data_IF_822200280433
#
_entry.id   IF_822200280433
#
_cell.length_a   1.000
_cell.length_b   1.000
_cell.length_c   1.000
_cell.angle_alpha   90.00
_cell.angle_beta   90.00
_cell.angle_gamma   90.00
#
_symmetry.space_group_name_H-M   'P 1'
#
loop_
_entity.id
_entity.type
_entity.pdbx_description
1 polymer ?
#
# COMPACT_ATOMS: atom_id res chain seq x y z
N UNK A 1 43.51 -22.30 8.82
CA UNK A 1 41.76 -22.13 9.56
C UNK A 1 40.68 -21.59 8.99
N UNK A 2 39.87 -22.18 8.56
CA UNK A 2 38.87 -21.84 7.72
C UNK A 2 38.25 -20.76 8.73
N UNK A 3 37.61 -20.12 8.43
CA UNK A 3 36.42 -18.82 8.83
C UNK A 3 35.50 -19.08 7.88
N UNK A 4 34.07 -20.03 8.27
CA UNK A 4 33.53 -20.03 7.89
C UNK A 4 32.32 -18.94 7.50
N UNK A 5 32.70 -17.60 6.43
CA UNK A 5 31.63 -16.41 6.45
C UNK A 5 30.28 -17.19 6.03
N UNK A 6 29.46 -17.05 7.07
CA UNK A 6 27.50 -17.28 7.56
C UNK A 6 27.30 -16.16 6.00
N UNK A 7 27.19 -16.59 5.24
CA UNK A 7 26.45 -16.08 4.01
C UNK A 7 24.64 -15.25 5.08
N UNK A 8 25.70 -14.22 5.01
CA UNK A 8 24.04 -13.30 5.91
C UNK A 8 23.09 -13.09 4.80
N UNK A 9 22.14 -14.29 5.04
CA UNK A 9 20.95 -14.09 3.73
C UNK A 9 20.26 -12.85 4.30
N UNK A 10 20.68 -11.78 2.99
CA UNK A 10 19.77 -10.69 3.71
C UNK A 10 18.13 -11.14 2.96
N UNK A 11 17.40 -11.02 3.62
CA UNK A 11 15.97 -11.17 3.43
C UNK A 11 15.14 -9.65 3.84
N UNK A 12 14.99 -9.44 3.15
CA UNK A 12 13.74 -8.01 2.93
C UNK A 12 12.27 -8.54 3.56
N UNK A 13 11.56 -8.61 5.07
CA UNK A 13 10.72 -8.94 5.75
C UNK A 13 9.28 -7.80 5.69
N UNK A 14 8.51 -7.82 4.18
CA UNK A 14 7.33 -6.86 4.49
C UNK A 14 6.43 -7.06 5.29
N UNK A 15 6.34 -6.04 6.41
CA UNK A 15 5.36 -6.67 8.05
C UNK A 15 4.30 -6.05 7.09
N UNK A 16 4.01 -5.13 6.31
CA UNK A 16 2.67 -4.35 5.95
C UNK A 16 1.71 -5.25 5.00
N UNK A 17 2.42 -6.13 4.37
CA UNK A 17 1.49 -7.02 3.59
C UNK A 17 0.98 -8.35 4.39
N UNK A 18 -0.57 -8.64 3.99
CA UNK A 18 -0.96 -9.68 4.62
C UNK A 18 -0.48 -10.96 3.68
N UNK A 19 -1.19 -12.25 4.24
CA UNK A 19 -0.89 -13.50 3.63
C UNK A 19 -1.73 -13.74 2.68
N UNK A 20 -1.63 -13.49 1.63
CA UNK A 20 -2.36 -13.62 0.26
C UNK A 20 -1.86 -13.88 -1.14
N UNK A 21 -2.77 -13.74 -1.86
CA UNK A 21 -2.38 -13.27 -3.24
C UNK A 21 -2.58 -11.57 -3.11
N UNK A 22 -1.44 -11.26 -4.03
CA UNK A 22 -1.02 -9.78 -4.23
C UNK A 22 -0.88 -9.52 -5.52
N UNK A 23 -1.14 -8.61 -6.28
CA UNK A 23 -0.46 -7.61 -7.28
C UNK A 23 0.82 -7.56 -7.21
N UNK A 24 1.67 -7.14 -8.28
CA UNK A 24 2.84 -7.44 -7.93
C UNK A 24 3.17 -5.48 -7.66
N UNK A 25 2.28 -5.11 -8.68
CA UNK A 25 2.03 -3.49 -8.20
C UNK A 25 2.26 -2.99 -6.97
N UNK A 26 1.48 -3.44 -5.98
CA UNK A 26 1.07 -3.55 -4.50
C UNK A 26 2.75 -4.45 -3.69
N UNK A 27 2.77 -4.85 -4.20
CA UNK A 27 4.31 -5.66 -3.38
C UNK A 27 5.76 -4.74 -3.93
N UNK A 28 5.65 -4.13 -4.69
CA UNK A 28 6.61 -2.96 -5.04
C UNK A 28 6.59 -2.02 -4.10
N UNK A 29 5.48 -1.68 -3.90
CA UNK A 29 5.22 -0.44 -3.43
C UNK A 29 5.68 -0.96 -1.53
N UNK A 30 5.24 -1.60 -1.39
CA UNK A 30 4.93 -2.40 0.45
C UNK A 30 6.39 -2.58 0.61
N UNK A 31 7.40 -3.39 -0.68
CA UNK A 31 8.90 -3.26 -0.46
C UNK A 31 9.40 -2.41 -0.46
N UNK A 32 9.24 -1.36 -1.08
CA UNK A 32 9.88 0.17 -1.28
C UNK A 32 9.54 0.91 0.06
N UNK A 33 8.75 0.94 0.44
CA UNK A 33 8.51 1.41 1.87
C UNK A 33 8.92 0.46 2.86
N UNK A 34 9.26 -0.43 3.02
CA UNK A 34 9.71 -1.41 4.26
C UNK A 34 11.06 -1.25 4.34
N UNK A 35 11.73 -0.61 3.38
CA UNK A 35 13.39 -0.25 3.26
C UNK A 35 13.27 1.25 3.78
N UNK A 36 12.24 2.03 3.51
CA UNK A 36 11.87 3.65 4.28
C UNK A 36 11.89 3.43 5.91
N UNK A 37 10.84 2.29 6.07
CA UNK A 37 10.85 2.02 7.64
C UNK A 37 11.97 1.49 8.50
N UNK A 38 12.68 0.70 7.53
CA UNK A 38 13.54 -0.23 8.42
C UNK A 38 14.80 1.21 8.25
N UNK A 39 14.70 1.67 7.59
CA UNK A 39 16.03 2.95 7.59
C UNK A 39 15.45 3.98 8.91
N UNK A 40 14.25 4.27 8.89
CA UNK A 40 13.36 5.09 10.45
C UNK A 40 14.03 4.35 11.30
N UNK A 41 13.48 2.96 11.25
CA UNK A 41 13.19 2.39 13.12
C UNK A 41 14.51 1.66 13.23
N UNK A 42 15.33 1.07 12.54
CA UNK A 42 16.21 0.46 12.86
C UNK A 42 17.78 1.09 12.91
N UNK A 43 17.87 1.48 11.67
CA UNK A 43 18.96 2.59 11.68
C UNK A 43 19.25 4.01 12.13
N UNK A 44 18.08 4.89 12.71
CA UNK A 44 18.16 5.81 13.28
C UNK A 44 18.47 6.80 13.29
N UNK A 45 18.81 7.33 11.99
CA UNK A 45 19.82 8.05 10.97
C UNK A 45 19.51 9.48 11.46
N UNK A 46 18.60 9.54 12.73
CA UNK A 46 18.87 11.31 13.28
C UNK A 46 19.65 10.87 14.62
N UNK A 47 20.23 10.25 15.17
CA UNK A 47 21.00 10.50 15.81
C UNK A 47 22.86 10.13 15.50
N UNK A 48 22.63 10.22 14.27
CA UNK A 48 23.92 9.62 13.51
C UNK A 48 24.39 10.90 12.30
N UNK A 49 22.82 10.95 11.54
CA UNK A 49 23.39 12.22 10.61
C UNK A 49 23.34 13.65 10.40
N UNK A 50 23.96 14.35 10.43
CA UNK A 50 23.37 15.88 10.53
C UNK A 50 22.90 15.95 9.41
N UNK A 51 21.67 15.95 9.30
CA UNK A 51 20.43 16.48 8.14
C UNK A 51 20.70 17.79 8.41
N UNK A 52 21.24 18.95 8.95
CA UNK A 52 21.12 20.46 9.00
C UNK A 52 22.79 20.74 7.99
N UNK A 53 23.41 19.80 7.57
CA UNK A 53 24.48 20.02 7.19
C UNK A 53 24.45 21.36 5.79
N UNK A 54 23.29 20.88 4.79
CA UNK A 54 23.34 21.48 3.98
C UNK A 54 21.73 21.77 3.20
N UNK A 55 20.93 22.33 2.53
CA UNK A 55 20.13 22.90 2.15
C UNK A 55 19.21 20.90 1.70
N UNK A 56 19.91 20.35 0.81
CA UNK A 56 19.76 19.16 0.09
C UNK A 56 19.70 18.09 1.48
N UNK A 57 20.26 17.74 2.34
CA UNK A 57 19.48 17.03 3.61
C UNK A 57 18.88 17.39 4.14
N UNK A 58 18.52 18.70 4.20
CA UNK A 58 17.46 19.28 5.27
C UNK A 58 16.17 19.30 4.18
N UNK A 59 16.04 19.04 2.78
CA UNK A 59 14.86 18.87 2.24
C UNK A 59 14.69 17.47 2.34
N UNK A 60 15.68 16.47 1.93
CA UNK A 60 15.39 14.95 2.02
C UNK A 60 15.23 14.46 3.40
N UNK A 61 15.70 14.98 4.59
CA UNK A 61 14.96 14.46 5.70
C UNK A 61 13.54 15.27 6.12
N UNK A 62 12.80 16.40 5.33
CA UNK A 62 11.89 16.57 5.95
C UNK A 62 10.47 15.80 4.60
N UNK A 63 11.52 15.06 3.82
CA UNK A 63 10.33 14.42 2.56
C UNK A 63 10.41 13.15 3.31
N UNK A 64 12.02 12.07 4.25
CA UNK A 64 12.00 11.00 4.46
C UNK A 64 10.79 10.82 5.58
N UNK A 65 10.57 11.85 6.45
CA UNK A 65 9.65 12.03 7.26
C UNK A 65 8.10 11.96 7.23
N UNK A 66 7.97 12.93 5.79
CA UNK A 66 6.35 12.97 5.51
C UNK A 66 6.16 11.93 5.12
N UNK A 67 6.94 10.98 4.18
CA UNK A 67 6.78 9.68 3.40
C UNK A 67 6.19 8.73 4.44
N UNK A 68 7.41 8.52 5.70
CA UNK A 68 7.20 7.69 6.69
C UNK A 68 5.75 7.92 7.44
N UNK A 69 5.51 9.22 7.77
CA UNK A 69 4.49 9.14 8.69
C UNK A 69 3.33 8.97 7.59
N UNK A 70 2.92 9.16 6.56
CA UNK A 70 2.27 8.87 5.39
C UNK A 70 2.39 7.62 5.42
N UNK A 71 3.05 6.68 5.09
CA UNK A 71 3.17 5.27 5.10
C UNK A 71 2.25 4.90 6.38
N UNK A 72 3.16 5.21 7.74
CA UNK A 72 2.63 4.69 8.82
C UNK A 72 1.00 4.66 9.43
N UNK A 73 1.10 6.05 9.02
CA UNK A 73 -0.35 6.84 10.05
C UNK A 73 -1.56 6.95 9.13
N UNK A 74 -0.73 7.29 7.74
CA UNK A 74 -2.26 8.39 6.77
C UNK A 74 -2.46 7.07 6.30
N UNK A 75 -1.45 6.38 5.15
CA UNK A 75 -2.31 5.47 4.32
C UNK A 75 -3.04 4.31 5.22
N UNK A 76 -2.62 3.92 6.13
CA UNK A 76 -3.75 2.79 6.45
C UNK A 76 -4.53 3.21 7.54
N UNK A 77 -4.84 4.47 7.77
CA UNK A 77 -6.12 5.48 7.83
C UNK A 77 -7.07 5.33 6.73
N UNK A 78 -7.01 4.86 5.55
CA UNK A 78 -8.26 5.04 4.72
C UNK A 78 -9.26 4.38 5.22
N UNK A 79 -10.35 4.79 5.15
CA UNK A 79 -11.43 3.85 5.04
C UNK A 79 -12.28 3.91 3.60
N UNK A 80 -12.78 2.89 3.35
CA UNK A 80 -14.07 2.70 2.08
C UNK A 80 -15.80 2.55 2.69
N UNK A 81 -16.47 3.68 1.60
CA UNK A 81 -17.71 3.60 1.71
C UNK A 81 -18.58 2.16 1.91
N UNK A 82 -17.84 1.21 1.87
CA UNK A 82 -17.88 -0.57 1.33
C UNK A 82 -17.17 -1.07 2.70
N UNK A 83 -17.03 -0.20 3.87
CA UNK A 83 -16.78 -0.93 5.15
C UNK A 83 -18.02 -0.59 5.99
N UNK A 84 -18.41 0.22 5.48
CA UNK A 84 -19.73 0.43 6.40
C UNK A 84 -20.69 -0.92 6.43
N UNK A 85 -20.67 -1.75 7.59
CA UNK A 85 -21.59 -2.80 7.69
C UNK A 85 -22.71 -2.63 7.57
N UNK A 86 -22.96 -1.11 7.78
CA UNK A 86 -24.64 -1.48 7.53
C UNK A 86 -25.22 -1.40 6.25
N UNK A 87 -24.62 -1.12 5.17
CA UNK A 87 -24.74 -1.56 3.87
C UNK A 87 -25.20 -2.61 3.55
N UNK A 88 -26.40 -3.02 3.11
CA UNK A 88 -26.94 -4.11 2.65
C UNK A 88 -25.72 -4.34 1.13
N UNK A 89 -25.40 -5.37 1.54
CA UNK A 89 -24.54 -6.12 0.15
C UNK A 89 -25.41 -7.05 -0.49
N UNK A 90 -25.39 -6.96 -2.30
CA UNK A 90 -26.20 -8.03 -2.94
C UNK A 90 -25.39 -9.62 -2.79
N UNK A 91 -25.87 -10.10 -2.76
CA UNK A 91 -25.89 -11.52 -2.34
C UNK A 91 -25.01 -11.68 -4.41
N UNK A 92 -23.63 -12.62 -4.39
CA UNK A 92 -23.38 -13.15 -5.58
C UNK A 92 -24.04 -14.25 -6.26
N UNK A 93 -25.04 -14.26 -6.62
CA UNK A 93 -25.47 -15.52 -7.53
C UNK A 93 -25.84 -15.86 -9.11
N UNK A 94 -25.42 -17.08 -9.33
CA UNK A 94 -25.04 -17.40 -10.27
C UNK A 94 -26.67 -18.38 -11.20
N UNK A 95 -26.76 -18.41 -12.24
CA UNK A 95 -27.82 -18.97 -13.04
C UNK A 95 -26.69 -19.75 -14.35
N UNK A 96 -27.48 -20.93 -14.39
CA UNK A 96 -27.04 -22.07 -15.42
C UNK A 96 -27.71 -21.46 -16.93
N UNK A 97 -26.78 -21.27 -17.97
CA UNK A 97 -27.55 -20.58 -19.24
C UNK A 97 -27.72 -22.05 -20.51
N UNK A 98 -28.95 -22.06 -20.37
CA UNK A 98 -30.04 -23.09 -20.97
C UNK A 98 -29.10 -23.84 -22.06
N UNK A 99 -28.65 -24.91 -22.54
CA UNK A 99 -27.88 -25.70 -23.22
C UNK A 99 -26.50 -25.75 -23.35
N UNK A 100 -26.20 -24.97 -22.38
CA UNK A 100 -24.52 -24.30 -22.24
C UNK A 100 -24.01 -25.06 -20.63
N UNK A 101 -22.39 -25.60 -20.77
CA UNK A 101 -22.18 -25.67 -19.79
C UNK A 101 -21.62 -24.38 -18.86
N UNK A 102 -22.21 -23.29 -19.12
CA UNK A 102 -21.77 -21.82 -18.79
C UNK A 102 -22.76 -21.86 -17.80
N UNK A 103 -22.37 -20.50 -16.37
CA UNK A 103 -23.34 -19.73 -15.57
C UNK A 103 -23.46 -18.16 -15.70
N UNK A 104 -24.28 -17.64 -15.58
CA UNK A 104 -24.39 -16.51 -15.82
C UNK A 104 -24.22 -15.86 -14.16
N UNK A 105 -23.61 -14.11 -14.46
CA UNK A 105 -23.93 -13.51 -13.09
C UNK A 105 -25.09 -13.09 -12.95
N UNK A 106 -26.10 -13.80 -11.85
CA UNK A 106 -27.42 -13.06 -11.82
C UNK A 106 -27.08 -11.58 -11.35
N UNK A 107 -27.90 -10.43 -12.12
CA UNK A 107 -27.71 -9.04 -11.42
C UNK A 107 -28.50 -8.51 -10.32
N UNK A 108 -28.03 -8.06 -9.45
CA UNK A 108 -28.96 -7.69 -8.32
C UNK A 108 -29.78 -6.73 -8.61
N UNK A 109 -31.07 -6.55 -7.95
CA UNK A 109 -31.98 -5.58 -8.02
C UNK A 109 -31.54 -3.90 -7.86
N UNK A 110 -30.59 -3.46 -8.57
CA UNK A 110 -29.79 -1.61 -8.70
C UNK A 110 -31.06 -0.98 -7.45
N UNK A 111 -32.77 -1.02 -7.65
CA UNK A 111 -33.19 -0.27 -6.57
C UNK A 111 -32.64 -0.61 -5.09
N UNK A 112 -33.76 -2.17 -5.38
CA UNK A 112 -33.06 -2.58 -3.65
C UNK A 112 -31.48 -2.20 -3.33
N UNK A 113 -30.53 -2.27 -3.31
CA UNK A 113 -29.71 -2.59 -3.39
C UNK A 113 -28.75 -0.84 -3.32
N UNK A 114 -29.62 0.11 -3.99
CA UNK A 114 -29.14 1.60 -4.42
C UNK A 114 -28.25 1.94 -3.12
N UNK A 115 -28.38 2.41 -1.94
CA UNK A 115 -27.04 2.35 -1.12
C UNK A 115 -25.75 1.86 -1.29
N UNK A 116 -25.74 0.58 -1.55
CA UNK A 116 -24.47 -0.28 -1.79
C UNK A 116 -24.06 0.40 -3.24
N UNK A 117 -24.64 0.59 -4.21
CA UNK A 117 -24.28 0.92 -5.75
C UNK A 117 -23.79 2.66 -5.31
N UNK A 118 -23.74 3.29 -4.59
CA UNK A 118 -23.87 4.70 -4.55
C UNK A 118 -22.43 4.42 -3.94
N UNK A 119 -22.10 3.63 -2.57
CA UNK A 119 -21.16 3.36 -2.12
C UNK A 119 -19.76 2.73 -2.80
N UNK A 120 -20.24 1.89 -3.83
CA UNK A 120 -19.25 1.16 -4.86
C UNK A 120 -18.76 2.05 -5.61
N UNK A 121 -19.64 3.22 -6.49
CA UNK A 121 -19.44 4.27 -7.34
C UNK A 121 -18.44 5.58 -6.34
N UNK A 122 -18.18 5.61 -5.08
CA UNK A 122 -17.43 6.58 -4.38
C UNK A 122 -16.23 5.54 -3.88
N UNK A 123 -16.33 4.84 -3.73
CA UNK A 123 -14.93 4.07 -3.45
C UNK A 123 -14.23 3.61 -4.95
N UNK A 124 -15.11 3.32 -5.87
CA UNK A 124 -14.03 3.20 -6.96
C UNK A 124 -13.19 4.57 -7.48
N UNK A 125 -13.93 5.93 -7.39
CA UNK A 125 -13.30 7.19 -7.08
C UNK A 125 -12.00 7.52 -5.89
N UNK A 126 -12.22 6.85 -5.00
CA UNK A 126 -11.35 6.93 -4.12
C UNK A 126 -10.52 6.10 -4.20
N UNK A 127 -10.20 4.63 -5.10
CA UNK A 127 -8.96 4.15 -5.09
C UNK A 127 -8.64 4.42 -6.00
N UNK A 128 -8.55 5.08 -7.27
CA UNK A 128 -8.47 6.08 -8.17
C UNK A 128 -7.20 6.99 -7.26
N UNK A 129 -7.35 7.73 -6.60
CA UNK A 129 -7.00 8.88 -5.88
C UNK A 129 -5.91 8.12 -5.18
N UNK A 130 -6.62 7.17 -4.62
CA UNK A 130 -5.24 6.60 -3.87
C UNK A 130 -4.09 6.02 -4.23
N UNK A 131 -4.56 5.17 -5.86
CA UNK A 131 -3.22 5.15 -6.57
C UNK A 131 -2.79 5.59 -7.23
N UNK A 132 -3.39 6.88 -7.27
CA UNK A 132 -2.29 8.03 -7.58
C UNK A 132 -1.45 8.99 -6.94
N UNK A 133 -2.25 8.43 -5.22
CA UNK A 133 -1.43 9.36 -4.14
C UNK A 133 -0.14 7.83 -3.73
N UNK A 134 -0.34 6.56 -4.12
CA UNK A 134 0.43 5.68 -3.47
C UNK A 134 1.99 5.94 -5.29
N UNK A 135 1.37 6.04 -6.12
CA UNK A 135 2.07 6.23 -7.35
C UNK A 135 3.24 7.41 -7.07
N UNK A 136 2.64 8.90 -6.54
CA UNK A 136 3.05 9.79 -5.88
C UNK A 136 4.34 9.72 -5.24
N UNK A 137 4.19 8.86 -4.06
CA UNK A 137 4.61 8.69 -3.26
C UNK A 137 6.05 8.15 -3.04
N UNK A 138 5.56 7.16 -4.21
CA UNK A 138 6.49 6.07 -4.64
C UNK A 138 7.34 6.96 -5.39
N UNK A 139 7.00 7.85 -6.37
CA UNK A 139 7.77 8.52 -6.98
C UNK A 139 8.98 9.31 -6.28
N UNK A 140 8.53 10.27 -5.03
CA UNK A 140 8.90 10.75 -4.05
C UNK A 140 10.31 10.03 -3.05
N UNK A 141 9.83 8.91 -3.27
CA UNK A 141 10.24 7.87 -2.42
C UNK A 141 11.83 7.41 -3.51
N UNK A 142 11.63 7.44 -4.63
CA UNK A 142 12.83 7.08 -5.54
C UNK A 142 13.94 8.46 -5.50
N UNK A 143 13.08 9.65 -5.72
CA UNK A 143 13.83 10.83 -5.39
C UNK A 143 14.65 10.62 -4.51
N UNK A 144 14.45 10.47 -3.01
CA UNK A 144 15.23 10.72 -2.02
C UNK A 144 16.15 9.49 -1.89
N UNK A 145 16.09 8.09 -2.39
CA UNK A 145 16.81 7.00 -2.19
C UNK A 145 17.82 7.38 -2.10
N UNK A 146 18.55 8.40 -2.39
CA UNK A 146 20.00 8.50 -2.50
C UNK A 146 20.50 9.36 -1.18
N UNK A 147 19.79 9.46 -0.22
CA UNK A 147 19.96 9.82 1.02
C UNK A 147 19.37 8.66 1.74
N UNK A 148 18.77 7.39 1.90
CA UNK A 148 18.90 5.90 2.72
C UNK A 148 19.99 5.43 2.34
N UNK A 149 21.23 5.85 3.09
CA UNK A 149 22.19 4.95 3.44
C UNK A 149 22.95 5.05 4.25
N UNK A 150 23.84 4.82 5.36
CA UNK A 150 24.31 4.76 6.39
C UNK A 150 25.66 3.95 5.96
#
# INVERSE_FOLDING_TARGET
MTQNKKTRNMRLVIRTLKAGWHDKDEVMLHAAFQLLVDFMEQEQPDKYIDWSHDDNHRRAWKEIRALYRWWTTTRPSRRSPLDDKKIAVPPLRFEKIAGTTLSELVTPDKKKYAAYYRALKQHARLEQKWREEDQRNLHRLVEIREFLWT
#
